data_IF_653133484629
#
_entry.id   IF_653133484629
#
_cell.length_a   1.000
_cell.length_b   1.000
_cell.length_c   1.000
_cell.angle_alpha   90.00
_cell.angle_beta   90.00
_cell.angle_gamma   90.00
#
_symmetry.space_group_name_H-M   'P 1'
#
loop_
_entity.id
_entity.type
_entity.pdbx_description
1 polymer ?
#
# COMPACT_ATOMS: atom_id res chain seq x y z
N UNK A 1 -28.83 -19.08 -12.83
CA UNK A 1 -27.36 -18.21 -12.98
C UNK A 1 -26.47 -19.42 -13.31
N UNK A 2 -25.61 -18.80 -14.41
CA UNK A 2 -24.73 -19.92 -15.30
C UNK A 2 -23.52 -19.86 -13.91
N UNK A 3 -22.82 -21.61 -14.24
CA UNK A 3 -21.92 -21.96 -13.23
C UNK A 3 -20.86 -20.82 -13.65
N UNK A 4 -20.40 -19.98 -12.77
CA UNK A 4 -18.76 -19.39 -12.96
C UNK A 4 -18.09 -20.53 -13.75
N UNK A 5 -17.87 -21.81 -12.92
CA UNK A 5 -16.87 -22.65 -13.59
C UNK A 5 -16.76 -22.80 -15.46
N UNK A 6 -18.39 -23.02 -15.44
CA UNK A 6 -18.65 -22.88 -17.45
C UNK A 6 -18.31 -21.55 -17.93
N UNK A 7 -18.68 -20.54 -17.46
CA UNK A 7 -18.46 -19.47 -18.09
C UNK A 7 -16.68 -19.11 -18.24
N UNK A 8 -16.18 -19.51 -16.93
CA UNK A 8 -14.52 -19.88 -16.64
C UNK A 8 -14.04 -20.86 -18.12
N UNK A 9 -14.38 -21.78 -18.32
CA UNK A 9 -14.62 -21.95 -19.76
C UNK A 9 -14.83 -21.97 -20.78
N UNK A 10 -15.91 -20.89 -20.82
CA UNK A 10 -16.01 -20.68 -22.30
C UNK A 10 -14.70 -19.46 -22.64
N UNK A 11 -14.69 -18.35 -21.72
CA UNK A 11 -13.66 -17.51 -21.81
C UNK A 11 -11.99 -18.22 -22.33
N UNK A 12 -11.76 -19.41 -21.33
CA UNK A 12 -10.43 -20.33 -21.93
C UNK A 12 -10.60 -20.69 -23.43
N UNK A 13 -11.93 -21.40 -23.71
CA UNK A 13 -11.97 -21.96 -25.00
C UNK A 13 -11.77 -20.75 -26.15
N UNK A 14 -12.47 -20.07 -26.05
CA UNK A 14 -12.72 -18.96 -27.13
C UNK A 14 -11.34 -18.00 -27.28
N UNK A 15 -10.59 -18.04 -26.13
CA UNK A 15 -8.71 -17.35 -26.15
C UNK A 15 -7.99 -18.39 -26.95
N UNK A 16 -8.22 -19.75 -26.42
CA UNK A 16 -7.11 -21.38 -26.90
C UNK A 16 -7.81 -20.70 -28.45
N UNK A 17 -9.07 -20.93 -29.11
CA UNK A 17 -9.61 -20.58 -30.44
C UNK A 17 -8.80 -19.48 -31.35
N UNK A 18 -8.61 -18.46 -30.06
CA UNK A 18 -8.03 -17.05 -30.94
C UNK A 18 -6.76 -17.43 -30.98
N UNK A 19 -6.04 -17.41 -30.13
CA UNK A 19 -4.37 -17.92 -30.12
C UNK A 19 -4.15 -19.47 -31.30
N UNK A 20 -4.82 -20.17 -31.45
CA UNK A 20 -4.84 -20.81 -32.35
C UNK A 20 -4.48 -20.44 -33.99
N UNK A 21 -5.81 -20.07 -34.23
CA UNK A 21 -5.86 -19.12 -35.05
C UNK A 21 -4.70 -17.82 -35.62
N UNK A 22 -4.63 -17.11 -34.87
CA UNK A 22 -3.34 -16.15 -34.90
C UNK A 22 -1.67 -17.27 -35.37
N UNK A 23 -1.81 -18.51 -34.87
CA UNK A 23 -0.54 -19.24 -34.67
C UNK A 23 -0.54 -19.78 -36.30
N UNK A 24 -1.56 -20.35 -36.88
CA UNK A 24 -1.60 -21.01 -37.94
C UNK A 24 -1.62 -20.22 -39.09
N UNK A 25 -2.08 -18.64 -39.24
CA UNK A 25 -1.63 -17.65 -40.07
C UNK A 25 -0.53 -17.33 -39.53
N UNK A 26 0.79 -17.74 -38.96
CA UNK A 26 2.03 -17.61 -39.06
C UNK A 26 2.59 -16.83 -37.87
N UNK A 27 1.83 -16.36 -37.41
CA UNK A 27 2.00 -14.53 -35.80
C UNK A 27 2.34 -15.64 -34.93
N UNK A 28 3.73 -14.94 -34.52
CA UNK A 28 4.62 -15.77 -33.76
C UNK A 28 4.47 -14.33 -32.33
N UNK A 29 3.53 -13.76 -32.68
CA UNK A 29 3.49 -12.37 -31.39
C UNK A 29 2.59 -12.19 -31.31
N UNK A 30 1.59 -11.69 -30.23
CA UNK A 30 0.52 -11.22 -30.57
C UNK A 30 0.43 -9.95 -29.48
N UNK A 31 0.50 -8.57 -29.97
CA UNK A 31 0.68 -7.35 -29.40
C UNK A 31 -0.58 -6.72 -28.90
N UNK A 32 -1.12 -7.14 -27.54
CA UNK A 32 -2.00 -6.49 -26.80
C UNK A 32 -1.62 -5.04 -26.99
N UNK A 33 -3.15 -4.72 -28.13
CA UNK A 33 -3.99 -3.10 -28.30
C UNK A 33 -3.95 -2.45 -27.12
N UNK A 34 -4.02 -2.97 -26.15
CA UNK A 34 -4.53 -2.16 -24.70
C UNK A 34 -4.15 -3.12 -23.77
N UNK A 35 -3.54 -2.41 -22.57
CA UNK A 35 -3.55 -3.34 -21.38
C UNK A 35 -4.76 -3.39 -20.71
N UNK A 36 -4.88 -5.14 -20.64
CA UNK A 36 -6.56 -5.43 -20.00
C UNK A 36 -6.71 -5.17 -18.92
N UNK A 37 -5.57 -4.78 -18.13
CA UNK A 37 -5.93 -4.20 -16.59
C UNK A 37 -6.29 -2.50 -17.10
N UNK A 38 -7.22 -3.07 -15.99
CA UNK A 38 -7.44 -0.66 -15.56
C UNK A 38 -6.50 -0.10 -15.37
N UNK A 39 -6.66 0.92 -15.88
CA UNK A 39 -5.80 2.26 -15.12
C UNK A 39 -5.34 2.06 -13.51
N UNK A 40 -4.31 2.07 -13.35
CA UNK A 40 -4.54 1.82 -11.86
C UNK A 40 -5.12 3.22 -10.94
N UNK A 41 -5.13 4.26 -11.41
CA UNK A 41 -6.10 4.91 -10.88
C UNK A 41 -7.37 4.89 -10.79
N UNK A 42 -8.06 4.23 -11.96
CA UNK A 42 -9.63 3.58 -12.38
C UNK A 42 -9.82 2.35 -11.20
N UNK A 43 -8.76 1.27 -10.98
CA UNK A 43 -8.86 0.73 -9.77
C UNK A 43 -9.07 1.00 -9.26
N UNK A 44 -7.55 1.84 -8.46
CA UNK A 44 -8.30 2.52 -6.77
C UNK A 44 -8.99 3.15 -6.67
N UNK A 45 -9.80 4.14 -7.63
CA UNK A 45 -11.37 4.82 -7.32
C UNK A 45 -12.22 4.13 -7.23
N UNK A 46 -12.42 2.72 -8.23
CA UNK A 46 -13.39 1.83 -7.91
C UNK A 46 -13.43 1.18 -6.44
N UNK A 47 -12.01 1.01 -6.19
CA UNK A 47 -11.97 -0.08 -5.00
C UNK A 47 -12.41 0.96 -3.34
N UNK A 48 -12.03 2.45 -3.58
CA UNK A 48 -12.21 3.46 -3.12
C UNK A 48 -13.90 3.56 -2.81
N UNK A 49 -14.49 3.21 -4.06
CA UNK A 49 -16.36 3.59 -3.93
C UNK A 49 -16.70 2.36 -3.53
N UNK A 50 -15.92 1.20 -3.71
CA UNK A 50 -16.70 -0.15 -3.13
C UNK A 50 -16.50 -0.30 -1.98
N UNK A 51 -15.73 0.39 -0.85
CA UNK A 51 -15.11 0.72 0.19
C UNK A 51 -16.32 1.41 1.40
N UNK A 52 -16.72 2.45 1.39
CA UNK A 52 -17.96 3.37 1.25
C UNK A 52 -18.96 2.76 1.73
N UNK A 53 -19.04 2.94 3.45
CA UNK A 53 -20.49 2.31 4.10
C UNK A 53 -19.71 1.01 4.89
N UNK A 54 -18.42 0.50 4.24
CA UNK A 54 -18.03 -0.98 4.76
C UNK A 54 -18.66 -1.36 6.15
N UNK A 55 -19.27 -2.28 6.28
CA UNK A 55 -19.80 -2.74 7.51
C UNK A 55 -19.05 -3.98 8.00
N UNK A 56 -17.57 -4.43 7.68
CA UNK A 56 -17.34 -5.21 7.88
C UNK A 56 -16.33 -5.62 9.48
N UNK A 57 -16.21 -4.79 10.16
CA UNK A 57 -15.77 -4.89 11.59
C UNK A 57 -16.16 -3.34 11.65
N UNK A 58 -16.20 -4.12 13.61
CA UNK A 58 -16.61 -3.05 14.33
C UNK A 58 -16.38 -1.50 14.55
N UNK A 59 -15.11 -1.07 13.78
CA UNK A 59 -14.62 0.51 13.76
C UNK A 59 -15.53 0.92 12.49
N UNK A 60 -16.42 -0.04 11.46
CA UNK A 60 -17.52 0.85 11.33
C UNK A 60 -18.34 1.79 11.64
N UNK A 61 -18.45 1.51 13.03
CA UNK A 61 -19.52 2.23 13.69
C UNK A 61 -19.66 3.53 14.71
N UNK A 62 -18.11 3.69 14.63
CA UNK A 62 -17.48 4.83 15.28
C UNK A 62 -16.76 6.05 14.33
N UNK A 63 -15.91 5.41 12.99
CA UNK A 63 -15.86 6.39 11.89
C UNK A 63 -16.44 7.36 11.52
N UNK A 64 -16.30 8.60 11.41
CA UNK A 64 -16.90 9.38 10.55
C UNK A 64 -16.77 9.48 8.82
N UNK A 65 -15.54 8.94 8.43
CA UNK A 65 -15.31 8.52 6.84
C UNK A 65 -14.03 7.58 7.36
N UNK A 66 -14.23 6.58 5.94
CA UNK A 66 -13.28 5.51 5.57
C UNK A 66 -11.49 6.52 4.97
N UNK A 67 -10.88 6.43 5.63
CA UNK A 67 -9.73 6.78 5.05
C UNK A 67 -9.10 5.58 4.19
N UNK A 68 -9.05 6.05 2.84
CA UNK A 68 -8.71 4.73 2.11
C UNK A 68 -7.07 4.62 1.67
N UNK A 69 -6.64 5.85 1.09
CA UNK A 69 -4.97 5.91 0.92
C UNK A 69 -5.25 7.10 -0.06
N UNK A 70 -4.10 7.64 0.06
CA UNK A 70 -3.63 8.63 -1.04
C UNK A 70 -2.40 9.06 -1.52
N UNK A 71 -2.06 9.83 -2.94
CA UNK A 71 -0.76 9.95 -3.44
C UNK A 71 -0.50 9.39 -4.49
N UNK A 72 -0.23 9.16 -5.42
CA UNK A 72 0.15 8.70 -6.77
C UNK A 72 -0.29 7.04 -7.07
N UNK A 73 -1.28 7.31 -8.03
CA UNK A 73 -2.05 5.84 -8.13
C UNK A 73 -0.66 4.77 -8.93
N UNK A 74 0.36 5.08 -9.29
CA UNK A 74 1.40 4.48 -9.99
C UNK A 74 2.64 4.45 -8.94
N UNK A 75 2.79 5.49 -7.43
CA UNK A 75 3.44 5.26 -7.03
C UNK A 75 4.71 3.87 -6.78
N UNK A 76 6.05 4.63 -6.80
CA UNK A 76 6.95 3.77 -6.80
C UNK A 76 7.70 3.34 -5.37
N UNK A 77 7.28 3.80 -4.32
CA UNK A 77 7.41 4.65 -2.66
C UNK A 77 5.85 4.11 -2.37
N UNK A 78 5.44 3.29 -2.06
CA UNK A 78 3.81 2.89 -0.86
C UNK A 78 4.50 2.93 0.68
N UNK A 79 3.61 3.86 1.42
CA UNK A 79 3.92 3.90 3.21
C UNK A 79 2.59 3.61 3.50
N UNK A 80 3.15 2.77 4.19
CA UNK A 80 1.92 1.73 5.24
C UNK A 80 1.93 2.67 6.80
N UNK A 81 1.08 3.01 7.33
CA UNK A 81 1.02 2.96 8.58
C UNK A 81 0.25 1.72 9.41
N UNK A 82 -0.34 2.36 10.87
CA UNK A 82 -1.31 1.71 11.57
C UNK A 82 -2.83 1.85 10.51
N UNK A 83 -3.30 2.97 11.35
CA UNK A 83 -4.44 3.28 11.28
C UNK A 83 -4.94 4.75 11.19
N UNK A 84 -5.85 5.25 10.97
CA UNK A 84 -6.60 6.99 10.69
C UNK A 84 -6.07 7.74 12.26
N UNK A 85 -5.69 8.58 12.47
CA UNK A 85 -6.22 9.34 14.10
C UNK A 85 -7.41 10.26 13.80
N UNK A 86 -7.66 11.13 14.22
CA UNK A 86 -8.96 12.06 14.30
C UNK A 86 -8.65 12.78 13.31
N UNK A 87 -7.92 13.54 12.90
CA UNK A 87 -7.92 14.36 11.72
C UNK A 87 -8.17 13.69 10.35
N UNK A 88 -7.55 12.58 10.46
CA UNK A 88 -7.57 11.49 9.20
C UNK A 88 -9.25 11.36 9.16
N UNK A 89 -9.72 10.65 10.41
CA UNK A 89 -10.85 10.25 10.12
C UNK A 89 -12.29 11.44 9.97
N UNK A 90 -11.78 12.91 10.24
CA UNK A 90 -12.13 13.99 9.66
C UNK A 90 -12.47 14.60 8.38
N UNK A 91 -11.08 14.04 7.66
CA UNK A 91 -10.76 14.59 6.43
C UNK A 91 -10.73 13.66 5.26
N UNK A 92 -10.81 11.62 5.79
CA UNK A 92 -11.29 11.09 4.80
C UNK A 92 -9.26 11.10 3.85
N UNK A 93 -8.36 11.85 4.64
CA UNK A 93 -7.05 11.70 4.17
C UNK A 93 -6.11 11.00 5.52
N UNK A 94 -4.91 9.84 4.65
CA UNK A 94 -4.30 9.66 5.98
C UNK A 94 -3.23 10.29 5.83
N UNK A 95 -2.88 10.66 7.31
CA UNK A 95 -1.40 11.48 7.60
C UNK A 95 -1.79 12.74 7.52
N UNK A 96 -2.49 13.24 7.72
CA UNK A 96 -2.82 14.90 7.74
C UNK A 96 -2.95 15.73 8.83
N UNK A 97 -2.88 14.50 10.22
CA UNK A 97 -2.56 15.51 11.73
C UNK A 97 -1.06 15.55 12.05
N UNK A 98 -0.83 15.93 13.23
CA UNK A 98 1.16 16.32 13.63
C UNK A 98 1.70 15.27 12.95
N UNK A 99 1.91 13.94 13.16
CA UNK A 99 2.46 12.57 12.69
C UNK A 99 2.19 12.71 11.20
N UNK A 100 2.04 13.19 10.36
CA UNK A 100 1.62 13.62 9.09
C UNK A 100 2.32 14.17 8.62
N UNK A 101 2.23 15.64 9.39
CA UNK A 101 2.84 16.90 8.80
C UNK A 101 4.83 16.04 8.99
N UNK A 102 4.86 15.64 10.48
CA UNK A 102 6.65 15.10 10.17
C UNK A 102 6.52 13.89 9.24
N UNK A 103 5.88 12.89 8.89
CA UNK A 103 6.03 12.37 7.51
C UNK A 103 6.25 12.77 6.56
N UNK A 104 5.62 13.87 6.14
CA UNK A 104 6.06 14.15 4.95
C UNK A 104 7.01 15.66 5.27
N UNK A 105 7.58 16.12 6.31
CA UNK A 105 9.45 16.44 6.55
C UNK A 105 9.99 15.11 6.68
N UNK A 106 10.12 14.31 6.73
CA UNK A 106 11.00 13.00 6.68
C UNK A 106 10.59 12.50 5.22
N UNK A 107 9.75 12.28 5.06
CA UNK A 107 10.35 12.06 3.21
C UNK A 107 10.83 13.08 2.25
N UNK A 108 10.61 14.42 2.48
CA UNK A 108 10.80 15.41 1.74
C UNK A 108 12.53 15.58 2.35
N UNK A 109 13.03 15.18 3.34
CA UNK A 109 14.14 14.88 3.68
C UNK A 109 15.69 14.13 3.16
N UNK A 110 14.57 13.26 2.64
CA UNK A 110 15.69 12.07 1.71
C UNK A 110 14.89 11.97 0.38
N UNK A 111 14.48 13.50 -0.38
CA UNK A 111 14.22 13.83 -1.67
C UNK A 111 12.96 13.01 -2.53
N UNK A 112 11.93 12.81 -1.17
CA UNK A 112 10.46 12.61 -1.67
C UNK A 112 9.46 13.43 -2.02
N UNK A 113 8.86 13.48 -3.03
CA UNK A 113 7.68 14.55 -2.62
C UNK A 113 6.37 13.49 -2.73
N UNK A 114 5.75 13.80 -1.76
CA UNK A 114 4.65 13.06 -0.94
C UNK A 114 3.63 12.53 -2.25
N UNK A 115 2.75 14.02 -2.92
CA UNK A 115 2.06 13.51 -3.73
C UNK A 115 2.46 13.07 -5.18
N UNK A 116 3.60 13.57 -5.27
CA UNK A 116 4.10 12.95 -6.72
C UNK A 116 4.67 11.59 -6.68
N UNK A 117 5.21 11.31 -5.66
CA UNK A 117 6.52 9.84 -5.40
C UNK A 117 5.61 8.72 -4.09
N UNK A 118 4.64 9.42 -3.63
CA UNK A 118 3.92 8.32 -2.99
C UNK A 118 2.66 8.16 -3.30
N UNK A 119 2.72 6.76 -2.86
CA UNK A 119 1.38 6.50 -2.12
C UNK A 119 0.91 6.10 -0.47
N UNK A 120 -0.12 6.67 -0.18
CA UNK A 120 0.35 6.51 1.64
C UNK A 120 -1.42 5.62 2.24
N UNK A 121 -0.76 4.95 2.87
CA UNK A 121 -2.14 4.19 3.50
C UNK A 121 -2.21 3.42 4.30
N UNK A 122 -3.13 2.84 5.66
CA UNK A 122 -3.36 2.58 6.31
C UNK A 122 -3.28 1.18 6.69
N UNK A 123 -3.09 0.36 7.64
CA UNK A 123 -3.35 -1.41 7.43
C UNK A 123 -5.02 -1.47 7.80
N UNK A 124 -5.46 -0.44 8.49
CA UNK A 124 -7.14 -0.40 8.96
C UNK A 124 -7.17 1.13 8.23
N UNK A 125 -8.67 0.87 7.39
CA UNK A 125 -9.29 2.45 6.88
C UNK A 125 -9.87 3.02 8.09
N UNK A 126 -10.80 2.84 9.10
CA UNK A 126 -11.31 3.50 10.32
C UNK A 126 -10.70 3.55 11.33
N UNK A 127 -10.49 4.98 11.76
CA UNK A 127 -10.14 5.65 13.19
C UNK A 127 -10.88 4.11 14.21
N UNK A 128 -9.65 3.96 14.78
CA UNK A 128 -10.30 2.95 16.01
C UNK A 128 -10.40 4.26 17.47
N UNK A 129 -11.55 3.83 18.33
CA UNK A 129 -11.65 4.60 19.41
C UNK A 129 -10.89 5.13 20.26
N UNK A 130 -10.44 6.43 20.20
CA UNK A 130 -9.96 7.29 21.23
C UNK A 130 -8.09 6.85 20.84
N UNK A 131 -8.06 6.33 19.51
CA UNK A 131 -6.64 6.19 19.13
C UNK A 131 -6.09 5.04 19.40
N UNK A 132 -6.79 4.05 20.04
CA UNK A 132 -6.50 2.82 20.47
C UNK A 132 -6.15 1.86 19.12
N UNK A 133 -4.58 1.07 19.51
CA UNK A 133 -4.34 0.09 18.61
C UNK A 133 -5.34 -0.87 18.51
N UNK A 134 -5.49 -1.05 16.65
CA UNK A 134 -6.69 -2.20 16.09
C UNK A 134 -6.31 -3.14 16.30
N UNK A 135 -7.40 -3.83 16.71
CA UNK A 135 -7.35 -5.19 17.08
C UNK A 135 -7.13 -6.65 16.12
N UNK A 136 -6.96 -7.48 16.22
CA UNK A 136 -6.32 -9.00 15.41
C UNK A 136 -8.24 -9.18 14.59
N UNK A 137 -8.80 -9.04 14.60
CA UNK A 137 -10.21 -9.24 14.18
C UNK A 137 -10.34 -8.20 13.23
N UNK A 138 -10.16 -6.52 13.34
CA UNK A 138 -10.09 -5.65 12.52
C UNK A 138 -9.45 -5.46 11.51
N UNK A 139 -8.04 -5.62 11.82
CA UNK A 139 -6.49 -6.06 11.16
C UNK A 139 -7.35 -7.00 10.25
N UNK A 140 -7.55 -8.52 10.41
CA UNK A 140 -7.99 -9.31 9.39
C UNK A 140 -9.14 -9.33 8.44
N UNK A 141 -10.47 -8.43 8.77
CA UNK A 141 -11.08 -7.85 8.12
C UNK A 141 -10.84 -6.75 6.62
N UNK A 142 -9.95 -6.02 7.43
CA UNK A 142 -9.51 -4.77 6.87
C UNK A 142 -8.25 -4.86 5.99
N UNK A 143 -7.25 -6.08 6.16
CA UNK A 143 -6.17 -6.79 5.62
C UNK A 143 -6.21 -6.34 3.95
N UNK A 144 -7.32 -7.21 3.77
CA UNK A 144 -7.56 -7.59 1.77
C UNK A 144 -7.66 -6.39 1.15
N UNK A 145 -8.64 -4.65 2.01
CA UNK A 145 -8.77 -4.22 0.92
C UNK A 145 -6.76 -2.94 0.94
N UNK A 146 -5.77 -3.62 1.94
CA UNK A 146 -4.95 -3.10 2.00
C UNK A 146 -3.50 -3.77 1.13
N UNK A 147 -3.95 -5.10 0.85
CA UNK A 147 -3.35 -5.87 -0.45
C UNK A 147 -4.23 -5.69 -1.65
N UNK A 148 -5.30 -5.87 -1.96
CA UNK A 148 -5.58 -4.61 -3.12
C UNK A 148 -5.22 -3.41 -3.33
N UNK A 149 -4.69 -2.80 -2.78
CA UNK A 149 -3.72 -1.61 -2.73
C UNK A 149 -2.63 -1.67 -3.65
N UNK A 150 -2.03 -2.68 -2.72
CA UNK A 150 -0.58 -2.99 -3.01
C UNK A 150 -0.50 -3.79 -4.17
N UNK A 151 -1.46 -4.87 -4.66
CA UNK A 151 -1.90 -5.73 -5.82
C UNK A 151 -2.17 -4.93 -6.87
N UNK A 152 -2.98 -3.65 -7.05
CA UNK A 152 -3.08 -2.25 -7.49
C UNK A 152 -1.84 -1.39 -8.45
N UNK A 153 -1.31 -1.36 -7.21
CA UNK A 153 -0.23 -0.27 -7.57
C UNK A 153 1.57 -0.77 -7.85
N UNK A 154 1.78 -2.11 -7.03
CA UNK A 154 2.63 -3.00 -7.35
C UNK A 154 4.02 -2.27 -6.90
N UNK A 155 4.28 -1.34 -5.88
CA UNK A 155 5.27 -0.37 -5.72
C UNK A 155 6.21 -1.64 -5.15
N UNK A 156 7.22 -1.00 -5.91
CA UNK A 156 8.77 -1.94 -5.50
C UNK A 156 9.59 -1.52 -4.44
N UNK A 157 8.95 -0.25 -3.80
CA UNK A 157 9.70 -0.76 -2.05
C UNK A 157 8.30 -0.08 -1.16
N UNK A 158 8.26 -0.55 0.01
CA UNK A 158 7.15 -0.07 0.39
C UNK A 158 8.01 0.22 2.35
N UNK A 159 7.33 1.81 2.59
CA UNK A 159 8.31 1.85 3.89
C UNK A 159 6.30 1.24 4.75
N UNK A 160 7.37 0.72 5.99
CA UNK A 160 6.13 0.49 7.06
C UNK A 160 6.69 0.81 8.24
N UNK A 161 5.48 1.84 8.47
CA UNK A 161 5.82 2.68 9.68
C UNK A 161 5.50 1.65 10.64
N UNK A 162 6.44 1.50 11.84
CA UNK A 162 5.95 0.57 13.45
C UNK A 162 5.33 -0.35 12.93
N UNK A 163 5.04 -1.03 14.71
CA UNK A 163 5.24 -2.66 14.22
C UNK A 163 3.80 -2.96 14.08
N UNK A 164 2.61 -2.39 14.07
CA UNK A 164 1.61 -2.71 13.24
C UNK A 164 1.63 -3.14 11.78
N UNK A 165 2.06 -1.71 11.31
CA UNK A 165 2.30 -2.09 9.54
C UNK A 165 3.55 -3.32 9.33
N UNK A 166 4.97 -3.03 10.24
CA UNK A 166 5.57 -4.26 9.92
C UNK A 166 5.26 -5.81 10.54
N UNK A 167 4.31 -5.90 11.48
CA UNK A 167 3.85 -7.53 12.02
C UNK A 167 2.75 -8.04 10.92
N UNK A 168 2.06 -7.05 10.44
CA UNK A 168 1.09 -7.34 9.28
C UNK A 168 1.67 -7.59 7.90
N UNK A 169 2.24 -6.64 7.75
CA UNK A 169 2.33 -7.65 6.53
C UNK A 169 3.73 -8.25 5.96
N UNK A 170 4.75 -8.22 7.54
CA UNK A 170 5.91 -9.41 7.29
C UNK A 170 5.19 -10.93 8.24
N UNK A 171 4.62 -10.86 8.58
CA UNK A 171 3.29 -11.89 9.21
C UNK A 171 4.18 -12.42 10.66
N UNK A 172 5.16 -11.28 11.33
CA UNK A 172 6.00 -11.44 12.52
C UNK A 172 5.28 -10.81 13.99
N UNK A 173 5.98 -11.74 15.07
CA UNK A 173 5.33 -10.80 16.48
C UNK A 173 6.49 -10.02 16.68
N UNK A 174 7.73 -9.80 15.64
CA UNK A 174 9.04 -9.30 16.27
C UNK A 174 8.92 -7.66 16.49
N UNK A 175 9.36 -7.08 17.22
CA UNK A 175 9.03 -5.68 17.27
C UNK A 175 9.71 -4.78 16.64
N UNK A 176 9.61 -3.72 16.03
CA UNK A 176 10.14 -2.49 15.25
C UNK A 176 12.11 -2.43 15.40
N UNK A 177 11.64 -1.99 16.67
CA UNK A 177 13.66 -2.04 17.09
C UNK A 177 14.75 -3.39 16.36
N UNK A 178 13.95 -4.31 15.85
CA UNK A 178 14.66 -5.50 15.62
C UNK A 178 14.90 -5.62 14.26
N UNK A 179 13.65 -5.00 14.08
CA UNK A 179 13.11 -5.25 12.23
C UNK A 179 13.71 -3.97 11.67
N UNK A 180 13.97 -2.90 12.38
CA UNK A 180 14.67 -1.99 11.00
C UNK A 180 16.07 -1.90 10.92
N UNK A 181 16.15 -0.87 10.03
CA UNK A 181 17.58 -1.26 9.33
C UNK A 181 18.03 -1.55 8.28
N UNK A 182 17.13 -2.61 7.73
CA UNK A 182 17.56 -3.88 7.01
C UNK A 182 16.12 -3.69 6.03
N UNK A 183 16.49 -4.44 5.10
CA UNK A 183 15.22 -4.72 3.90
C UNK A 183 15.07 -6.42 3.87
N UNK A 184 13.36 -6.28 3.54
CA UNK A 184 12.81 -7.67 3.21
C UNK A 184 12.32 -7.75 2.05
N UNK A 185 12.35 -9.02 1.49
CA UNK A 185 12.16 -8.91 0.11
C UNK A 185 10.16 -9.13 0.76
N UNK A 186 9.57 -8.76 -0.13
CA UNK A 186 8.48 -8.67 0.05
C UNK A 186 7.67 -8.12 -1.59
N UNK A 187 7.13 -9.09 -1.73
CA UNK A 187 6.11 -9.58 -3.29
C UNK A 187 7.09 -9.71 -4.25
N UNK A 188 7.40 -8.22 -5.50
CA UNK A 188 8.10 -8.31 -6.69
C UNK A 188 9.33 -7.06 -6.10
N UNK A 189 9.02 -6.28 -5.07
CA UNK A 189 10.41 -5.55 -4.60
C UNK A 189 10.73 -5.99 -2.94
N UNK A 190 10.36 -4.31 -2.23
CA UNK A 190 11.06 -4.54 -0.86
C UNK A 190 10.13 -3.69 0.13
N UNK A 191 10.33 -4.48 1.44
CA UNK A 191 10.20 -4.05 2.68
C UNK A 191 10.72 -3.46 3.43
N UNK A 192 10.85 -2.19 3.97
CA UNK A 192 11.70 -1.07 4.66
C UNK A 192 10.90 -0.57 6.20
N UNK A 193 11.03 -1.40 7.11
CA UNK A 193 10.39 -1.24 8.51
C UNK A 193 11.12 0.61 9.30
N UNK A 194 10.51 1.20 9.41
CA UNK A 194 11.16 2.42 10.60
C UNK A 194 10.15 2.75 11.55
N UNK A 195 10.33 3.35 12.23
CA UNK A 195 9.86 4.02 13.36
C UNK A 195 8.14 4.87 12.83
N UNK A 196 7.07 4.55 13.65
CA UNK A 196 5.98 5.88 13.62
C UNK A 196 6.04 7.00 13.85
N UNK A 197 5.60 8.01 12.78
CA UNK A 197 6.05 9.40 13.06
C UNK A 197 5.39 9.70 14.94
N UNK A 198 4.48 9.14 14.93
CA UNK A 198 3.91 9.79 16.48
C UNK A 198 4.33 8.92 17.40
N UNK A 199 5.54 8.03 17.28
CA UNK A 199 6.69 7.80 18.44
C UNK A 199 7.82 8.71 18.30
N UNK A 200 7.89 8.83 17.56
CA UNK A 200 9.44 10.00 17.26
C UNK A 200 8.81 11.04 18.15
N UNK A 201 7.63 11.70 17.51
CA UNK A 201 6.89 13.28 18.10
C UNK A 201 6.47 12.62 19.92
N UNK A 202 6.47 11.57 20.55
CA UNK A 202 6.84 11.55 21.83
C UNK A 202 7.76 11.17 22.61
N UNK A 203 8.80 10.75 21.78
CA UNK A 203 10.12 10.26 22.07
C UNK A 203 11.19 10.96 21.14
N UNK A 204 11.44 12.69 21.31
CA UNK A 204 12.34 13.58 20.71
C UNK A 204 13.48 13.09 20.45
N UNK A 205 14.08 12.25 21.31
CA UNK A 205 15.58 11.92 21.70
C UNK A 205 16.10 11.63 19.82
N UNK A 206 17.10 12.19 20.13
CA UNK A 206 17.95 12.66 18.70
C UNK A 206 18.40 11.50 18.04
N UNK A 207 18.51 9.93 19.13
CA UNK A 207 18.91 8.88 18.37
C UNK A 207 17.65 8.09 17.39
N UNK A 208 16.63 8.31 18.15
CA UNK A 208 15.59 7.92 17.24
C UNK A 208 15.22 8.72 15.94
N UNK A 209 15.59 9.89 16.06
CA UNK A 209 15.45 10.71 14.85
C UNK A 209 16.55 10.01 14.07
N UNK A 210 17.90 10.19 14.10
CA UNK A 210 18.76 9.42 13.19
C UNK A 210 18.29 8.33 12.99
N UNK A 211 18.08 6.98 13.40
CA UNK A 211 17.67 5.90 13.55
C UNK A 211 16.44 5.59 11.92
N UNK A 212 15.43 6.56 12.27
CA UNK A 212 14.55 6.63 11.24
C UNK A 212 15.16 7.70 10.06
N UNK A 213 15.64 8.61 9.83
CA UNK A 213 16.50 8.89 9.13
C UNK A 213 17.13 7.78 8.42
N UNK A 214 18.18 7.30 9.11
CA UNK A 214 18.78 6.31 8.31
C UNK A 214 18.16 4.87 7.65
N UNK A 215 16.76 4.50 8.30
CA UNK A 215 15.82 3.45 7.62
C UNK A 215 15.12 4.38 5.86
N UNK A 216 14.81 6.24 5.90
CA UNK A 216 14.67 6.66 5.01
C UNK A 216 15.72 6.44 3.82
N UNK A 217 17.11 7.04 3.91
CA UNK A 217 18.33 6.89 3.02
C UNK A 217 17.94 5.35 2.59
N UNK A 218 18.06 4.22 3.21
CA UNK A 218 17.64 2.92 2.69
C UNK A 218 16.79 3.05 2.16
N UNK A 219 15.64 3.56 2.08
CA UNK A 219 14.19 3.19 1.18
C UNK A 219 14.66 3.86 0.28
N UNK A 220 15.49 4.87 0.06
CA UNK A 220 15.67 6.02 -0.99
C UNK A 220 16.38 5.49 -1.47
N UNK A 221 17.70 4.57 -1.55
CA UNK A 221 18.72 3.90 -2.30
C UNK A 221 17.66 2.62 -3.05
N UNK A 222 16.79 2.00 -2.00
CA UNK A 222 16.52 0.99 -2.96
C UNK A 222 15.23 1.31 -3.98
N UNK A 223 14.66 1.98 -3.54
CA UNK A 223 14.17 3.58 -4.65
C UNK A 223 14.93 3.40 -5.85
N UNK A 224 16.18 3.79 -5.64
CA UNK A 224 16.97 4.03 -6.95
C UNK A 224 17.54 2.76 -7.86
N UNK A 225 17.69 2.35 -6.98
CA UNK A 225 18.08 0.81 -7.76
C UNK A 225 16.87 -0.09 -8.54
N UNK A 226 15.69 0.06 -7.86
CA UNK A 226 14.82 -0.63 -8.36
C UNK A 226 14.02 -0.01 -9.43
N UNK A 227 14.72 1.30 -9.24
CA UNK A 227 13.76 2.66 -10.50
C UNK A 227 14.90 2.75 -11.62
N UNK A 228 15.70 2.02 -11.81
CA UNK A 228 16.36 2.10 -12.95
C UNK A 228 16.99 0.55 -13.47
N UNK A 229 16.53 -0.23 -12.36
CA UNK A 229 16.33 -1.67 -13.54
C UNK A 229 15.39 -2.24 -14.22
N UNK A 230 14.17 -0.85 -13.84
CA UNK A 230 13.13 -1.65 -14.88
C UNK A 230 13.25 -0.03 -16.20
N UNK A 231 13.28 -1.03 -17.10
CA UNK A 231 13.40 0.31 -18.54
C UNK A 231 11.72 1.33 -18.59
N UNK A 232 12.13 2.13 -18.62
CA UNK A 232 10.87 3.27 -19.36
C UNK A 232 9.88 2.14 -20.16
N UNK A 233 8.53 1.94 -19.79
CA UNK A 233 7.61 1.69 -20.75
C UNK A 233 7.55 2.30 -21.90
#
# INVERSE_FOLDING_TARGET
MSDPREAVADVLRGLADTLRHHRDLGVSEIALTRDPFPDPADALRAQEQALQGCPRCKLSRSRSTVVFGSGNPRARLMVIGEGPGEEEDKQGKPFVGRAGQLLTRMLASVGFDRERDCYIANVVKCRPDRNRNPEPDEVAACNPFLMAQIDTIQPPVILALGNFAVQTLLGTKEGISKLRGRTYTYRTGVLVPTFHPAFLLRNPGQEFKRMAWDDLKLARREYERLTESTPPH
#
